data_IF_144851615635
#
_entry.id   IF_144851615635
#
_cell.length_a   1.000
_cell.length_b   1.000
_cell.length_c   1.000
_cell.angle_alpha   90.00
_cell.angle_beta   90.00
_cell.angle_gamma   90.00
#
_symmetry.space_group_name_H-M   'P 1'
#
loop_
_entity.id
_entity.type
_entity.pdbx_description
1 polymer ?
#
# COMPACT_ATOMS: atom_id res chain seq x y z
N UNK A 1 10.45 12.16 -17.07
CA UNK A 1 9.99 12.29 -15.84
C UNK A 1 10.51 10.38 -15.09
N UNK A 2 10.92 10.61 -14.23
CA UNK A 2 11.20 9.39 -13.66
C UNK A 2 12.24 8.51 -14.32
N UNK A 3 12.46 8.28 -15.48
CA UNK A 3 13.27 7.77 -16.37
C UNK A 3 14.16 8.70 -16.95
N UNK A 4 14.95 9.43 -16.21
CA UNK A 4 15.95 10.19 -16.96
C UNK A 4 17.42 9.89 -16.48
N UNK A 5 17.59 8.86 -15.58
CA UNK A 5 18.85 8.10 -14.74
C UNK A 5 18.51 7.57 -13.57
N UNK A 6 19.32 7.32 -12.70
CA UNK A 6 19.17 6.76 -11.19
C UNK A 6 19.11 7.56 -10.14
N UNK A 7 19.02 8.89 -10.46
CA UNK A 7 18.31 9.61 -9.61
C UNK A 7 17.23 10.21 -9.84
N UNK A 8 16.24 9.85 -10.47
CA UNK A 8 14.84 9.55 -11.28
C UNK A 8 14.07 8.36 -10.88
N UNK A 9 12.70 8.64 -10.31
CA UNK A 9 12.24 7.44 -9.73
C UNK A 9 10.43 7.40 -10.04
N UNK A 10 9.77 6.66 -10.01
CA UNK A 10 8.09 6.63 -10.09
C UNK A 10 7.72 5.82 -9.21
N UNK A 11 6.70 6.05 -8.01
CA UNK A 11 6.29 4.70 -7.46
C UNK A 11 4.55 5.30 -6.46
N UNK A 12 3.87 4.33 -5.99
CA UNK A 12 2.85 4.46 -5.51
C UNK A 12 2.98 4.23 -3.89
N UNK A 13 2.15 5.21 -3.24
CA UNK A 13 2.60 4.87 -2.00
C UNK A 13 0.73 5.10 -1.20
N UNK A 14 0.42 4.63 -0.10
CA UNK A 14 -0.24 4.58 1.00
C UNK A 14 0.08 5.77 2.34
N UNK A 15 -0.69 5.73 2.97
CA UNK A 15 -0.13 6.98 4.47
C UNK A 15 -0.19 5.43 5.48
N UNK A 16 -1.44 4.55 5.34
CA UNK A 16 -1.35 3.15 6.07
C UNK A 16 -1.28 1.91 5.40
N UNK A 17 -0.85 0.63 5.86
CA UNK A 17 -1.16 -0.58 4.87
C UNK A 17 -2.48 -0.59 4.62
N UNK A 18 -3.32 -0.73 2.96
CA UNK A 18 -3.91 -0.97 2.80
C UNK A 18 -4.84 -2.38 3.02
N UNK A 19 -3.83 -3.07 3.46
CA UNK A 19 -4.50 -4.65 3.68
C UNK A 19 -4.43 -4.71 5.01
N UNK A 20 -3.61 -4.20 6.13
CA UNK A 20 -3.79 -4.58 7.44
C UNK A 20 -4.30 -3.41 7.88
N UNK A 21 -4.09 -1.95 7.76
CA UNK A 21 -4.56 -1.12 8.64
C UNK A 21 -3.76 -0.27 9.60
N UNK A 22 -2.36 -1.19 9.50
CA UNK A 22 -1.16 -0.89 10.23
C UNK A 22 -1.01 0.66 9.78
N UNK A 23 -0.78 1.46 10.82
CA UNK A 23 -0.10 2.79 10.72
C UNK A 23 1.98 2.94 10.20
N UNK A 24 1.34 2.01 9.03
CA UNK A 24 3.23 2.31 8.32
C UNK A 24 3.39 2.62 7.20
N UNK A 25 4.45 3.46 6.92
CA UNK A 25 4.22 3.73 5.58
C UNK A 25 4.62 2.98 4.48
N UNK A 26 3.35 2.68 3.28
CA UNK A 26 3.66 1.58 2.58
C UNK A 26 3.56 1.63 1.07
N UNK A 27 3.72 1.19 0.41
CA UNK A 27 4.13 1.23 -0.71
C UNK A 27 5.35 1.06 -1.81
N UNK A 28 5.25 1.05 -3.13
CA UNK A 28 6.13 1.13 -3.64
C UNK A 28 7.12 1.66 -4.86
N UNK A 29 8.29 1.90 -5.65
CA UNK A 29 8.92 2.78 -6.18
C UNK A 29 9.71 1.70 -7.51
N UNK A 30 10.09 2.13 -8.40
CA UNK A 30 11.51 1.68 -9.76
C UNK A 30 11.54 3.29 -9.71
N UNK A 31 13.53 2.98 -9.53
CA UNK A 31 14.51 3.38 -9.99
C UNK A 31 14.21 3.50 -11.49
N UNK A 32 14.64 4.70 -12.38
CA UNK A 32 15.50 4.95 -13.40
C UNK A 32 13.51 4.50 -14.33
N UNK A 33 12.42 5.04 -13.84
CA UNK A 33 11.24 4.12 -14.86
C UNK A 33 9.90 4.94 -14.70
N UNK A 34 9.44 4.72 -15.73
CA UNK A 34 7.72 5.40 -16.12
C UNK A 34 6.57 4.55 -14.92
N UNK A 35 5.36 5.66 -14.34
CA UNK A 35 4.42 4.72 -14.38
C UNK A 35 3.87 3.83 -14.46
N UNK A 36 4.26 3.55 -15.72
CA UNK A 36 3.24 2.41 -16.50
C UNK A 36 4.44 0.83 -16.47
N UNK A 37 5.52 0.91 -15.98
CA UNK A 37 6.86 -0.06 -15.45
C UNK A 37 6.29 -0.48 -14.21
N UNK A 38 5.70 0.47 -12.99
CA UNK A 38 5.45 -0.20 -11.50
C UNK A 38 3.72 -0.60 -12.21
N UNK A 39 2.98 -0.71 -12.80
CA UNK A 39 1.88 -1.60 -13.25
C UNK A 39 1.94 -2.33 -14.22
N UNK A 40 2.73 -2.69 -15.15
CA UNK A 40 2.64 -3.38 -15.84
C UNK A 40 3.50 -4.83 -15.59
N UNK A 41 3.99 -4.56 -14.26
CA UNK A 41 4.31 -5.95 -13.41
C UNK A 41 5.93 -6.49 -14.55
N UNK A 42 6.66 -5.63 -15.27
CA UNK A 42 8.08 -6.36 -16.35
C UNK A 42 9.13 -6.62 -15.15
N UNK A 43 8.79 -5.16 -14.23
CA UNK A 43 10.13 -5.08 -13.38
C UNK A 43 9.66 -5.34 -11.52
N UNK A 44 9.98 -6.31 -11.07
CA UNK A 44 9.94 -6.03 -9.61
C UNK A 44 10.00 -4.72 -8.67
N UNK A 45 8.76 -3.90 -8.56
CA UNK A 45 9.07 -3.39 -7.24
C UNK A 45 9.85 -3.15 -6.49
N UNK A 46 10.67 -1.98 -6.00
CA UNK A 46 10.91 -2.12 -4.30
C UNK A 46 10.02 -1.22 -3.36
N UNK A 47 10.30 -1.86 -1.96
CA UNK A 47 9.63 -1.10 -1.30
C UNK A 47 10.75 0.45 -0.71
N UNK A 48 9.18 1.74 -0.67
CA UNK A 48 9.67 2.63 -0.45
C UNK A 48 10.21 2.70 1.14
N UNK A 49 10.03 1.76 2.06
CA UNK A 49 10.91 1.89 3.46
C UNK A 49 11.45 0.55 3.85
N UNK A 50 12.45 0.91 4.26
CA UNK A 50 13.20 -0.18 5.06
C UNK A 50 12.39 -1.55 6.07
N UNK A 51 11.16 -1.18 6.81
CA UNK A 51 10.52 -1.87 7.06
C UNK A 51 9.86 -2.98 6.33
N UNK A 52 9.13 -2.06 5.05
CA UNK A 52 8.52 -2.81 4.04
C UNK A 52 9.79 -3.75 3.35
N UNK A 53 10.80 -3.39 3.20
CA UNK A 53 11.45 -4.78 2.64
C UNK A 53 11.72 -5.78 3.73
N UNK A 54 12.02 -5.81 4.79
CA UNK A 54 11.80 -6.38 5.97
C UNK A 54 10.78 -7.62 5.64
N UNK A 55 9.62 -6.81 5.89
CA UNK A 55 8.40 -7.71 5.90
C UNK A 55 7.97 -8.46 4.46
N UNK A 56 8.70 -8.23 3.21
CA UNK A 56 8.63 -8.73 2.28
C UNK A 56 9.22 -9.57 1.88
N UNK A 57 10.38 -9.59 2.82
CA UNK A 57 11.65 -10.36 2.65
C UNK A 57 12.56 -10.22 1.12
N UNK A 58 12.35 -8.73 1.05
CA UNK A 58 13.15 -8.66 -0.42
C UNK A 58 14.56 -7.88 -0.18
N UNK A 59 15.51 -8.55 -1.02
CA UNK A 59 17.08 -7.82 -1.32
C UNK A 59 17.36 -7.03 -1.74
N UNK A 60 16.08 -6.04 -2.41
CA UNK A 60 16.32 -4.85 -3.06
C UNK A 60 16.39 -3.81 -2.12
N UNK A 61 17.08 -2.58 -2.43
CA UNK A 61 17.30 -1.65 -1.87
C UNK A 61 15.54 -0.45 -1.90
N UNK A 62 15.71 -0.45 -0.08
CA UNK A 62 14.25 0.54 -0.26
C UNK A 62 14.90 2.22 -0.82
N UNK A 63 13.69 2.78 -1.02
CA UNK A 63 13.82 4.07 -1.18
C UNK A 63 14.33 4.99 -0.13
N UNK A 64 14.53 4.70 0.53
CA UNK A 64 14.43 5.09 2.08
C UNK A 64 16.37 4.69 2.47
N UNK A 65 17.01 4.26 1.57
CA UNK A 65 18.10 4.01 1.10
C UNK A 65 19.18 4.26 0.02
N UNK A 66 18.06 4.22 -1.18
CA UNK A 66 18.78 5.18 -2.21
C UNK A 66 18.34 6.36 -2.37
N UNK A 67 17.71 7.05 -1.80
CA UNK A 67 17.05 8.54 -1.91
C UNK A 67 16.51 8.91 -0.63
N UNK A 68 17.57 8.69 0.48
CA UNK A 68 16.58 9.33 1.78
C UNK A 68 16.21 11.00 2.10
N UNK A 69 16.46 11.50 1.61
CA UNK A 69 16.06 12.86 1.62
C UNK A 69 14.84 13.43 0.91
N UNK A 70 14.32 12.48 -0.46
CA UNK A 70 13.38 12.35 -1.13
C UNK A 70 12.16 11.72 -0.33
N UNK A 71 12.73 10.29 0.22
CA UNK A 71 11.95 9.79 1.42
C UNK A 71 11.51 10.32 2.32
N UNK A 72 12.40 10.79 2.74
CA UNK A 72 12.03 12.54 3.93
C UNK A 72 11.27 13.33 3.33
N UNK A 73 11.10 13.77 2.38
CA UNK A 73 10.27 14.74 2.27
C UNK A 73 8.77 14.12 1.93
N UNK A 74 8.86 12.95 1.11
CA UNK A 74 7.51 11.88 0.44
C UNK A 74 6.87 11.98 2.14
N UNK A 75 7.69 10.84 3.28
CA UNK A 75 7.20 10.86 4.36
C UNK A 75 6.13 11.92 5.21
N UNK A 76 6.88 13.21 5.11
CA UNK A 76 6.43 14.53 5.48
C UNK A 76 5.09 14.83 4.61
N UNK A 77 5.11 14.65 3.31
CA UNK A 77 4.11 14.70 2.90
C UNK A 77 2.81 13.64 3.72
N UNK A 78 3.07 12.51 3.31
CA UNK A 78 2.10 11.62 3.79
C UNK A 78 1.76 12.00 4.86
N UNK A 79 2.29 12.82 6.13
CA UNK A 79 1.37 13.45 7.46
C UNK A 79 0.60 14.50 6.62
N UNK A 80 0.93 15.41 6.11
CA UNK A 80 0.01 16.57 5.97
C UNK A 80 -0.98 16.12 4.94
N UNK A 81 -0.66 15.12 4.02
CA UNK A 81 -2.22 14.72 3.33
C UNK A 81 -3.20 13.81 4.35
N UNK A 82 -2.62 13.15 5.11
CA UNK A 82 -3.28 12.18 6.24
C UNK A 82 -4.17 13.56 6.91
N UNK A 83 -3.35 14.41 7.52
CA UNK A 83 -3.74 15.30 8.05
C UNK A 83 -5.11 16.45 7.60
N UNK A 84 -4.67 16.52 6.59
CA UNK A 84 -5.45 17.58 5.78
C UNK A 84 -6.70 16.31 5.47
N UNK A 85 -6.59 15.48 4.76
CA UNK A 85 -7.92 14.78 4.00
C UNK A 85 -8.52 14.16 5.17
N UNK A 86 -8.22 14.07 6.37
CA UNK A 86 -8.40 13.58 7.24
C UNK A 86 -8.63 11.91 7.50
N UNK A 87 -7.79 11.13 6.39
CA UNK A 87 -8.18 9.46 5.90
C UNK A 87 -7.04 9.20 5.36
N UNK A 88 -7.00 7.93 5.30
CA UNK A 88 -5.87 6.80 4.76
C UNK A 88 -5.41 7.40 3.16
N UNK A 89 -4.05 7.96 2.64
CA UNK A 89 -4.26 8.54 1.30
C UNK A 89 -3.64 7.58 0.28
N UNK A 90 -3.74 7.31 -1.08
CA UNK A 90 -2.95 6.56 -1.92
C UNK A 90 -2.05 7.83 -2.98
N UNK A 91 -1.17 7.51 -2.81
CA UNK A 91 -0.29 8.97 -3.28
C UNK A 91 0.70 8.37 -4.19
N UNK A 92 0.54 8.98 -6.01
CA UNK A 92 1.11 8.67 -6.98
C UNK A 92 1.85 9.76 -7.39
N UNK A 93 3.62 9.76 -7.14
CA UNK A 93 4.50 10.64 -7.40
C UNK A 93 5.27 9.96 -8.05
N UNK A 94 6.49 11.03 -8.87
CA UNK A 94 7.95 10.70 -9.11
C UNK A 94 8.95 11.53 -8.72
N UNK A 95 9.72 11.07 -8.69
CA UNK A 95 10.49 12.24 -8.65
C UNK A 95 11.74 12.08 -10.05
N UNK A 96 12.39 13.21 -10.12
CA UNK A 96 13.33 13.72 -11.29
C UNK A 96 14.06 14.47 -10.73
N UNK A 97 15.21 14.08 -11.23
CA UNK A 97 16.55 14.90 -10.56
C UNK A 97 16.88 15.08 -9.08
N UNK A 98 16.43 13.89 -8.26
CA UNK A 98 16.25 13.93 -6.89
C UNK A 98 14.90 15.00 -6.43
N UNK A 99 14.11 15.34 -7.62
CA UNK A 99 13.12 15.92 -6.75
C UNK A 99 11.72 15.60 -6.79
N UNK A 100 11.16 15.57 -5.46
CA UNK A 100 9.94 15.02 -5.61
C UNK A 100 8.91 15.44 -6.09
N UNK A 101 7.77 14.99 -6.96
CA UNK A 101 6.17 15.89 -7.57
C UNK A 101 5.60 14.79 -7.06
N UNK A 102 4.48 15.03 -6.50
CA UNK A 102 2.86 14.88 -6.30
C UNK A 102 2.42 14.67 -7.71
N UNK A 103 1.73 13.37 -8.48
CA UNK A 103 0.85 13.72 -9.54
C UNK A 103 -0.42 13.40 -9.39
N UNK A 104 -0.74 12.45 -8.32
CA UNK A 104 -1.82 12.44 -7.44
C UNK A 104 -2.33 11.82 -5.92
N UNK A 105 -2.99 11.98 -5.78
CA UNK A 105 -3.47 11.88 -4.27
C UNK A 105 -5.35 11.37 -4.43
N UNK A 106 -5.60 10.40 -3.40
CA UNK A 106 -7.00 9.98 -3.00
C UNK A 106 -7.05 9.18 -1.99
N UNK A 107 -8.21 9.21 -1.42
CA UNK A 107 -8.81 8.43 -0.45
C UNK A 107 -8.42 7.00 -0.65
N UNK A 108 -7.75 6.45 -0.36
CA UNK A 108 -7.14 5.00 -0.56
C UNK A 108 -7.90 3.50 -0.61
N UNK A 109 -7.89 3.05 -1.66
CA UNK A 109 -8.87 1.80 -1.45
C UNK A 109 -8.30 0.78 -0.39
N UNK A 110 -8.92 -0.31 0.60
CA UNK A 110 -8.22 -0.77 1.33
C UNK A 110 -9.08 -1.80 1.94
N UNK A 111 -8.85 -2.76 2.61
CA UNK A 111 -10.19 -3.94 3.04
C UNK A 111 -11.13 -3.32 4.19
N UNK A 112 -11.70 -4.61 4.37
CA UNK A 112 -12.58 -4.34 5.37
C UNK A 112 -12.16 -4.34 6.67
N UNK A 113 -11.19 -4.78 6.95
CA UNK A 113 -10.36 -5.19 8.08
C UNK A 113 -9.81 -3.37 8.29
N UNK A 114 -8.47 -3.13 7.36
CA UNK A 114 -8.16 -1.51 7.60
C UNK A 114 -8.38 -0.98 7.18
N UNK A 115 -9.84 -0.66 6.99
CA UNK A 115 -10.73 0.19 7.10
C UNK A 115 -11.22 0.31 8.43
N UNK A 116 -11.36 -0.36 9.16
CA UNK A 116 -12.34 -0.37 11.10
C UNK A 116 -10.71 0.17 11.38
N UNK A 117 -9.73 -0.79 11.21
CA UNK A 117 -8.50 -0.58 12.22
C UNK A 117 -8.26 1.18 11.86
N UNK A 118 -8.15 1.99 10.90
CA UNK A 118 -7.45 2.93 10.26
C UNK A 118 -8.71 4.16 11.34
N UNK A 119 -10.03 3.91 10.78
CA UNK A 119 -11.02 4.52 11.54
C UNK A 119 -10.96 4.34 13.19
N UNK A 120 -10.40 3.34 13.61
CA UNK A 120 -10.61 3.29 14.89
C UNK A 120 -9.48 3.94 15.48
N UNK A 121 -8.17 4.25 14.99
CA UNK A 121 -7.24 4.40 14.92
C UNK A 121 -6.85 5.67 15.06
N UNK A 122 -7.59 6.84 13.69
CA UNK A 122 -7.64 8.06 13.88
C UNK A 122 -8.39 8.91 14.81
N UNK A 123 -9.20 7.99 15.42
CA UNK A 123 -10.47 8.25 16.18
C UNK A 123 -9.90 8.83 17.95
N UNK A 124 -9.04 7.61 17.84
CA UNK A 124 -7.77 7.76 19.26
C UNK A 124 -7.16 8.71 18.92
N UNK A 125 -6.68 8.66 18.08
CA UNK A 125 -5.64 10.43 17.79
C UNK A 125 -6.30 11.25 17.74
N UNK A 126 -7.16 11.66 17.72
CA UNK A 126 -8.27 12.39 17.08
C UNK A 126 -8.09 13.16 16.15
N UNK A 127 -7.89 12.48 15.61
CA UNK A 127 -7.83 13.46 13.24
C UNK A 127 -9.41 13.10 13.16
N UNK A 128 -10.22 12.10 13.72
CA UNK A 128 -11.35 12.49 13.33
C UNK A 128 -12.45 12.23 14.99
N UNK A 129 -13.75 12.09 15.16
CA UNK A 129 -14.46 12.11 15.89
C UNK A 129 -14.82 10.46 15.82
N UNK A 130 -15.96 9.59 16.72
CA UNK A 130 -16.31 8.51 16.74
C UNK A 130 -17.47 8.33 16.39
N UNK A 131 -17.89 9.54 15.58
CA UNK A 131 -19.06 9.40 14.63
C UNK A 131 -18.75 9.51 13.78
N UNK A 132 -17.56 9.79 13.08
CA UNK A 132 -17.05 10.26 11.79
C UNK A 132 -16.54 8.68 11.35
N UNK A 133 -15.71 8.08 12.52
CA UNK A 133 -15.29 6.89 12.53
C UNK A 133 -16.26 5.75 12.13
N UNK A 134 -17.83 5.52 12.73
CA UNK A 134 -18.57 4.96 12.69
C UNK A 134 -19.02 4.98 11.20
N UNK A 135 -19.75 6.54 10.55
CA UNK A 135 -20.02 6.48 9.41
C UNK A 135 -19.20 6.24 8.18
N UNK A 136 -17.98 5.74 8.80
CA UNK A 136 -16.64 5.64 7.21
C UNK A 136 -16.98 4.23 6.64
N UNK A 137 -17.27 3.24 8.11
CA UNK A 137 -17.43 2.02 7.84
C UNK A 137 -18.57 1.98 6.85
N UNK A 138 -18.75 1.21 5.80
CA UNK A 138 -19.88 0.83 4.75
C UNK A 138 -20.12 -0.74 5.58
N UNK A 139 -21.58 -0.72 5.97
CA UNK A 139 -21.76 -1.98 6.58
C UNK A 139 -21.87 -3.15 5.76
N UNK A 140 -21.93 -3.03 4.16
CA UNK A 140 -22.06 -4.40 4.00
C UNK A 140 -20.54 -4.97 3.56
N UNK A 141 -19.30 -4.09 3.68
CA UNK A 141 -17.89 -4.69 3.56
C UNK A 141 -17.33 -5.61 5.43
N UNK A 142 -18.54 -5.06 6.22
CA UNK A 142 -18.09 -6.67 7.33
C UNK A 142 -18.52 -8.17 7.03
N UNK A 143 -19.68 -8.10 5.86
CA UNK A 143 -19.71 -9.59 6.00
C UNK A 143 -18.54 -10.26 4.98
N UNK A 144 -17.60 -9.71 4.54
CA UNK A 144 -16.30 -9.88 4.27
C UNK A 144 -15.34 -10.47 5.61
N UNK A 145 -15.80 -9.88 6.46
CA UNK A 145 -14.86 -10.49 8.02
C UNK A 145 -15.61 -12.09 8.38
N UNK A 146 -16.89 -12.16 7.66
CA UNK A 146 -17.10 -13.31 8.04
C UNK A 146 -16.98 -14.64 6.84
N UNK A 147 -16.37 -14.07 6.38
CA UNK A 147 -16.18 -14.76 4.43
C UNK A 147 -14.85 -16.26 5.66
N UNK A 148 -15.25 -17.63 5.04
CA UNK A 148 -14.13 -18.67 5.75
C UNK A 148 -13.21 -18.24 5.04
N UNK A 149 -11.96 -18.67 6.19
CA UNK A 149 -10.61 -18.74 6.33
C UNK A 149 -9.92 -19.99 6.01
N UNK A 150 -9.01 -20.30 5.79
CA UNK A 150 -8.17 -21.32 5.49
C UNK A 150 -7.80 -21.81 7.43
N UNK A 151 -7.86 -23.13 8.08
CA UNK A 151 -7.66 -23.37 9.12
C UNK A 151 -6.08 -23.54 9.22
N UNK A 152 -5.44 -22.40 9.83
CA UNK A 152 -4.19 -22.37 9.61
C UNK A 152 -3.06 -23.72 10.44
N UNK A 153 -3.65 -24.63 10.69
CA UNK A 153 -3.55 -26.21 11.15
C UNK A 153 -4.17 -27.06 10.02
N UNK A 154 -4.74 -26.83 9.26
CA UNK A 154 -4.77 -27.91 8.45
C UNK A 154 -3.36 -28.54 7.44
N UNK A 155 -3.22 -29.73 7.13
CA UNK A 155 -2.36 -30.06 5.72
C UNK A 155 -2.49 -29.56 5.04
N UNK A 156 -1.15 -28.67 4.31
CA UNK A 156 -1.20 -27.94 3.22
C UNK A 156 -0.35 -28.25 2.39
N UNK A 157 -0.32 -28.73 1.32
CA UNK A 157 0.74 -29.06 -0.14
C UNK A 157 0.97 -28.02 -0.84
N UNK A 158 1.97 -26.92 -0.27
CA UNK A 158 2.47 -25.67 -0.59
C UNK A 158 3.10 -26.14 -2.33
N UNK A 159 2.66 -25.39 -3.34
CA UNK A 159 3.17 -25.39 -4.59
C UNK A 159 3.77 -24.60 -5.10
N UNK A 160 3.33 -22.90 -4.76
CA UNK A 160 4.12 -21.93 -5.26
C UNK A 160 3.74 -20.67 -3.81
N UNK A 161 4.54 -19.54 -4.04
CA UNK A 161 3.98 -18.84 -3.31
C UNK A 161 3.99 -17.03 -4.29
N UNK A 162 3.51 -16.44 -3.96
CA UNK A 162 3.36 -14.86 -4.57
C UNK A 162 2.96 -14.18 -3.52
N UNK A 163 2.61 -12.41 -4.09
CA UNK A 163 2.36 -10.97 -3.01
C UNK A 163 0.86 -11.47 -2.78
N UNK A 164 0.90 -11.31 -1.07
CA UNK A 164 -0.83 -11.40 -1.25
C UNK A 164 -1.15 -10.11 -1.21
N UNK A 165 -1.91 -9.89 -2.58
CA UNK A 165 -2.36 -8.82 -3.26
C UNK A 165 -3.88 -8.26 -2.49
N UNK A 166 -4.27 -9.32 -1.65
CA UNK A 166 -5.80 -9.42 -1.27
C UNK A 166 -5.94 -10.50 0.00
N UNK A 167 -6.95 -10.10 1.17
CA UNK A 167 -6.35 -11.37 2.02
C UNK A 167 -7.82 -12.87 1.32
N UNK A 168 -7.84 -13.77 1.87
CA UNK A 168 -9.10 -14.27 2.02
C UNK A 168 -8.78 -15.79 1.35
N UNK A 169 -9.53 -16.33 1.23
CA UNK A 169 -9.54 -18.14 0.62
C UNK A 169 -10.22 -18.59 -0.18
N UNK A 170 -9.70 -18.72 -1.43
CA UNK A 170 -9.93 -19.64 -2.45
C UNK A 170 -9.89 -20.80 -2.90
N UNK A 171 -11.17 -21.81 -3.61
CA UNK A 171 -11.48 -23.19 -3.79
C UNK A 171 -12.18 -23.40 -4.95
N UNK A 172 -11.21 -23.90 -6.10
CA UNK A 172 -11.94 -23.24 -7.62
C UNK A 172 -11.26 -24.46 -8.66
N UNK A 173 -11.91 -24.89 -9.85
CA UNK A 173 -11.29 -25.38 -10.90
C UNK A 173 -10.50 -23.84 -11.49
N UNK A 174 -9.16 -24.28 -12.19
CA UNK A 174 -8.65 -23.27 -12.71
C UNK A 174 -9.02 -22.97 -14.02
N UNK A 175 -9.43 -21.62 -14.31
CA UNK A 175 -9.90 -21.23 -15.72
C UNK A 175 -8.63 -20.06 -16.21
N UNK A 176 -8.55 -20.19 -17.54
CA UNK A 176 -7.71 -18.92 -18.53
C UNK A 176 -8.38 -18.65 -18.99
N UNK A 177 -9.54 -17.70 -19.18
CA UNK A 177 -10.49 -17.01 -19.49
C UNK A 177 -11.79 -16.62 -18.32
N UNK A 178 -11.74 -15.49 -18.74
CA UNK A 178 -13.06 -14.95 -17.84
C UNK A 178 -14.52 -15.79 -18.62
N UNK A 179 -14.65 -16.24 -20.13
CA UNK A 179 -15.88 -16.45 -20.58
C UNK A 179 -15.28 -18.29 -20.43
#
# INVERSE_FOLDING_TARGET
>A
FGNQGNDCATGVAFTRDPSTGENTFYGEFLVNAQGEDVVAGIRTPQQITIAGKKAQKSDAPAMEEVMPDVFKELDRVRHVLEKHYRDMQDIEFTVQQGKLYLLQTRNGKRTAQAAIRIAVEMAEEKLITRDEAITRINPSALDQLLHPRLDPNAPRQLLTRGLPASPGAAVGKIYFSAD
#
